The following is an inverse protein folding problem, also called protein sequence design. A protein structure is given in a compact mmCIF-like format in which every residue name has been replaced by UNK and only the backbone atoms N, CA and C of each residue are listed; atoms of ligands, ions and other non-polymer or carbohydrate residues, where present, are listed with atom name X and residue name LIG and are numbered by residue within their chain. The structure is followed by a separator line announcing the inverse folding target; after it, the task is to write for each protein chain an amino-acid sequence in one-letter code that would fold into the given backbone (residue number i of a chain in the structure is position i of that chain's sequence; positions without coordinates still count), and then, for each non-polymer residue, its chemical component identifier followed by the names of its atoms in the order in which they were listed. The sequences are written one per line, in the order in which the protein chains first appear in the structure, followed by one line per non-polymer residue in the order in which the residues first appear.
data_IF_207151333930
#
_entry.id   IF_207151333930
#
_cell.length_a   1.000
_cell.length_b   1.000
_cell.length_c   1.000
_cell.angle_alpha   90.00
_cell.angle_beta   90.00
_cell.angle_gamma   90.00
#
_symmetry.space_group_name_H-M   'P 1'
#
loop_
_entity.id
_entity.type
_entity.pdbx_description
1 polymer ?
#
# COMPACT_ATOMS: atom_id res chain seq x y z
N UNK A 1 8.64 -9.22 33.66
CA UNK A 1 9.68 -9.98 33.52
C UNK A 1 10.88 -8.90 34.61
N UNK A 2 12.16 -9.84 34.98
CA UNK A 2 12.92 -9.28 35.18
C UNK A 2 13.87 -8.41 34.83
N UNK A 3 14.18 -9.19 33.45
CA UNK A 3 15.19 -8.81 32.47
C UNK A 3 15.08 -8.39 31.36
N UNK A 4 15.56 -7.62 30.35
CA UNK A 4 15.30 -7.28 28.69
C UNK A 4 16.64 -7.51 28.75
N UNK A 5 16.57 -7.59 27.24
CA UNK A 5 17.70 -7.22 26.34
C UNK A 5 17.21 -7.02 25.35
N UNK A 6 18.21 -5.94 24.34
CA UNK A 6 18.17 -5.37 23.27
C UNK A 6 19.76 -5.35 22.34
N UNK A 7 18.88 -5.80 21.23
CA UNK A 7 20.42 -6.07 20.24
C UNK A 7 20.22 -5.07 18.90
N UNK A 8 20.60 -3.65 18.63
CA UNK A 8 20.90 -3.39 17.51
C UNK A 8 20.97 -4.16 16.49
N UNK A 9 20.57 -3.83 15.18
CA UNK A 9 21.43 -4.36 13.72
C UNK A 9 21.55 -3.63 12.79
N UNK A 10 22.45 -3.09 12.31
CA UNK A 10 22.76 -2.00 11.40
C UNK A 10 21.92 -2.40 10.24
N UNK A 11 20.55 -2.34 9.82
CA UNK A 11 19.87 -3.17 8.60
C UNK A 11 18.61 -1.83 8.86
N UNK A 12 18.73 -1.23 7.65
CA UNK A 12 17.32 -0.81 6.88
C UNK A 12 17.00 -1.24 6.21
N UNK A 13 15.97 -1.84 6.10
CA UNK A 13 14.69 -2.27 5.18
C UNK A 13 13.73 -1.80 4.53
N UNK A 14 12.77 -1.46 3.98
CA UNK A 14 11.94 -1.36 3.97
C UNK A 14 10.55 -2.26 4.34
N UNK A 15 9.42 -1.78 5.18
CA UNK A 15 8.58 -3.65 5.55
C UNK A 15 8.17 -3.80 4.61
N UNK A 16 8.07 -3.76 3.27
CA UNK A 16 7.61 -4.32 1.84
C UNK A 16 8.21 -5.34 1.89
N UNK A 17 9.51 -5.03 2.31
CA UNK A 17 10.81 -6.43 1.43
C UNK A 17 10.24 -7.96 2.98
N UNK A 18 10.24 -7.04 4.16
CA UNK A 18 9.84 -8.26 5.13
C UNK A 18 8.83 -9.01 5.58
N UNK A 19 8.21 -9.33 4.85
CA UNK A 19 6.89 -10.10 4.87
C UNK A 19 7.23 -11.61 5.07
N UNK A 20 6.23 -11.87 6.15
CA UNK A 20 6.01 -12.76 6.94
C UNK A 20 5.55 -14.34 5.75
N UNK A 21 4.60 -13.99 4.70
CA UNK A 21 4.74 -14.83 3.73
C UNK A 21 5.59 -15.43 2.72
N UNK A 22 6.67 -14.94 2.68
CA UNK A 22 8.01 -15.56 1.82
C UNK A 22 9.01 -15.62 2.66
N UNK A 23 10.05 -16.12 2.05
CA UNK A 23 11.56 -16.43 2.61
C UNK A 23 12.07 -15.26 2.25
N UNK A 24 13.06 -14.67 2.97
CA UNK A 24 13.73 -15.21 4.43
C UNK A 24 12.70 -14.74 5.79
N UNK A 25 11.89 -13.39 5.84
CA UNK A 25 11.04 -12.97 6.09
C UNK A 25 10.18 -14.17 7.28
N UNK A 26 9.54 -15.01 6.76
CA UNK A 26 9.02 -16.40 7.20
C UNK A 26 9.92 -17.11 8.11
N UNK A 27 10.77 -17.67 7.94
CA UNK A 27 12.00 -18.29 8.50
C UNK A 27 12.51 -16.98 9.62
N UNK A 28 12.78 -16.38 9.42
CA UNK A 28 13.10 -15.29 10.47
C UNK A 28 11.74 -14.86 11.50
N UNK A 29 10.70 -14.42 11.55
CA UNK A 29 9.38 -14.45 12.56
C UNK A 29 9.43 -15.69 12.88
N UNK A 30 9.52 -16.97 12.14
CA UNK A 30 9.07 -18.23 12.60
C UNK A 30 10.00 -18.64 13.99
N UNK A 31 11.04 -17.97 13.63
CA UNK A 31 11.93 -18.09 15.06
C UNK A 31 11.21 -17.44 16.38
N UNK A 32 10.44 -16.68 16.44
CA UNK A 32 10.02 -16.16 17.74
C UNK A 32 8.89 -17.48 18.87
N UNK A 33 8.20 -17.96 18.00
CA UNK A 33 7.31 -18.94 18.53
C UNK A 33 8.25 -20.22 19.08
N UNK A 34 9.33 -20.72 18.34
CA UNK A 34 9.89 -21.58 18.87
C UNK A 34 10.67 -21.54 19.75
N UNK A 35 11.27 -20.00 20.34
CA UNK A 35 12.54 -19.15 21.37
C UNK A 35 11.52 -18.74 22.34
N UNK A 36 9.96 -18.32 22.38
CA UNK A 36 9.55 -18.02 23.43
C UNK A 36 8.80 -18.97 24.16
N UNK A 37 8.85 -20.66 23.67
CA UNK A 37 8.78 -21.62 24.79
C UNK A 37 10.09 -21.72 25.66
N UNK A 38 11.38 -20.82 25.24
CA UNK A 38 12.52 -21.49 26.50
C UNK A 38 12.22 -21.17 27.85
N UNK A 39 12.61 -21.77 29.12
CA UNK A 39 12.34 -21.27 29.93
C UNK A 39 12.42 -20.03 30.56
N UNK A 40 11.78 -19.32 31.42
CA UNK A 40 11.40 -17.69 31.60
C UNK A 40 11.83 -16.79 30.66
N UNK A 41 11.27 -16.97 29.22
CA UNK A 41 10.85 -15.57 28.35
C UNK A 41 9.87 -15.28 28.37
N UNK A 42 9.31 -14.36 28.01
CA UNK A 42 7.86 -14.24 28.27
C UNK A 42 7.55 -13.17 26.56
N UNK A 43 8.45 -13.08 26.29
CA UNK A 43 8.08 -11.90 24.61
C UNK A 43 9.66 -11.86 23.38
N UNK A 44 8.77 -11.66 22.62
CA UNK A 44 10.19 -11.83 21.47
C UNK A 44 9.73 -10.57 20.80
N UNK A 45 10.39 -9.31 20.33
CA UNK A 45 10.00 -8.40 19.01
C UNK A 45 11.24 -8.22 18.46
N UNK A 46 11.00 -8.75 16.86
CA UNK A 46 11.77 -8.04 15.71
C UNK A 46 11.42 -6.80 14.98
N UNK A 47 11.99 -6.10 15.03
CA UNK A 47 12.10 -4.70 14.87
C UNK A 47 12.77 -4.38 13.45
N UNK A 48 12.34 -4.39 12.30
CA UNK A 48 13.18 -3.94 10.86
C UNK A 48 13.21 -2.66 10.61
N UNK A 49 12.84 -1.68 11.66
CA UNK A 49 12.93 0.14 11.44
C UNK A 49 11.81 0.31 10.49
N UNK A 50 12.48 1.68 10.08
CA UNK A 50 11.54 2.35 9.44
C UNK A 50 12.40 3.41 8.07
N UNK A 51 12.22 2.85 7.16
CA UNK A 51 13.69 2.91 5.84
C UNK A 51 13.06 4.42 5.66
N UNK A 52 11.66 4.98 5.18
CA UNK A 52 11.19 5.62 5.34
C UNK A 52 11.22 7.22 5.94
N UNK A 53 11.66 6.64 7.05
CA UNK A 53 12.10 8.04 8.15
C UNK A 53 13.32 8.81 8.00
N UNK A 54 14.14 8.42 7.17
CA UNK A 54 15.15 9.00 7.05
C UNK A 54 15.82 9.62 8.54
N UNK A 55 16.23 9.13 9.57
CA UNK A 55 16.89 8.98 11.16
C UNK A 55 18.04 8.47 11.26
N UNK A 56 19.50 8.97 11.57
CA UNK A 56 20.23 8.44 11.77
C UNK A 56 20.23 7.62 12.49
N UNK A 57 19.04 7.24 14.04
CA UNK A 57 18.84 6.18 14.75
C UNK A 57 17.87 4.97 14.27
N UNK A 58 17.60 5.06 12.87
CA UNK A 58 16.58 4.11 12.39
C UNK A 58 17.36 2.60 12.13
N UNK A 59 17.16 1.65 12.24
CA UNK A 59 17.52 0.39 12.51
C UNK A 59 16.96 -0.64 12.55
N UNK A 60 17.49 -2.28 12.41
CA UNK A 60 16.77 -3.00 13.05
C UNK A 60 17.15 -3.18 14.36
N UNK A 61 16.24 -3.84 15.05
CA UNK A 61 16.41 -4.12 16.65
C UNK A 61 15.67 -5.51 16.93
N UNK A 62 16.15 -6.63 17.67
CA UNK A 62 15.70 -7.30 18.45
C UNK A 62 15.40 -6.96 20.20
N UNK A 63 14.50 -7.37 20.48
CA UNK A 63 14.42 -7.28 21.83
C UNK A 63 13.66 -8.26 22.42
N UNK A 64 13.94 -8.94 23.76
CA UNK A 64 13.62 -9.84 24.19
C UNK A 64 13.22 -9.46 25.69
N UNK A 65 12.31 -10.02 26.14
CA UNK A 65 11.96 -9.82 28.16
C UNK A 65 11.61 -10.99 28.82
N UNK A 66 12.02 -11.28 29.97
CA UNK A 66 11.62 -12.28 30.94
C UNK A 66 12.03 -12.49 31.65
N UNK A 67 12.02 -13.57 32.74
CA UNK A 67 12.84 -14.13 34.01
C UNK A 67 14.35 -14.19 34.13
N UNK A 68 14.43 -15.14 32.60
CA UNK A 68 15.84 -15.67 33.17
C UNK A 68 16.94 -14.73 32.09
N UNK A 69 17.70 -14.28 32.53
CA UNK A 69 18.41 -13.30 31.98
C UNK A 69 19.46 -13.54 31.06
N UNK A 70 20.04 -14.86 31.40
CA UNK A 70 20.74 -15.66 30.34
C UNK A 70 20.22 -16.08 28.81
N UNK A 71 18.76 -16.35 29.17
CA UNK A 71 18.11 -16.95 28.10
C UNK A 71 17.53 -15.88 27.57
N UNK A 72 17.24 -14.50 27.79
CA UNK A 72 16.79 -13.34 27.49
C UNK A 72 17.46 -12.73 26.29
N UNK A 73 19.22 -12.32 27.07
CA UNK A 73 20.44 -12.12 26.75
C UNK A 73 20.74 -12.93 25.36
N UNK A 74 21.02 -14.24 25.32
CA UNK A 74 21.16 -15.39 23.96
C UNK A 74 20.43 -15.44 22.60
N UNK A 75 18.67 -15.02 23.38
CA UNK A 75 17.59 -14.84 22.01
C UNK A 75 17.94 -13.93 21.13
N UNK A 76 18.14 -12.70 21.94
CA UNK A 76 18.81 -11.58 21.28
C UNK A 76 19.67 -11.60 20.37
N UNK A 77 20.93 -12.10 21.02
CA UNK A 77 21.94 -12.03 20.14
C UNK A 77 21.88 -13.23 19.18
N UNK A 78 21.11 -14.44 19.48
CA UNK A 78 20.86 -15.26 18.28
C UNK A 78 19.86 -15.10 17.30
N UNK A 79 18.86 -14.07 17.35
CA UNK A 79 18.33 -13.48 16.32
C UNK A 79 18.86 -12.55 15.88
N UNK A 80 19.71 -11.62 16.33
CA UNK A 80 20.51 -10.55 15.73
C UNK A 80 21.10 -10.93 14.75
N UNK A 81 22.46 -11.98 15.01
CA UNK A 81 23.15 -12.32 14.61
C UNK A 81 22.86 -13.34 12.85
N UNK A 82 20.99 -14.40 13.15
CA UNK A 82 20.45 -14.54 11.96
C UNK A 82 20.14 -13.80 11.09
N UNK A 83 19.45 -12.72 11.73
CA UNK A 83 18.79 -11.54 10.38
C UNK A 83 19.80 -10.87 9.87
N UNK A 84 20.92 -10.27 10.26
CA UNK A 84 22.36 -9.90 9.68
C UNK A 84 22.82 -11.03 8.54
N UNK A 85 22.88 -12.39 8.76
CA UNK A 85 23.14 -13.51 8.26
C UNK A 85 22.56 -13.50 6.87
N UNK A 86 20.70 -13.03 6.72
CA UNK A 86 20.12 -13.21 5.97
C UNK A 86 19.82 -12.02 5.25
N UNK A 87 20.62 -10.47 5.57
CA UNK A 87 20.11 -9.19 5.35
C UNK A 87 19.98 -9.03 3.48
N UNK A 88 20.88 -9.59 3.01
CA UNK A 88 20.72 -9.60 1.47
C UNK A 88 19.38 -9.99 0.76
N UNK A 89 19.21 -11.11 1.13
CA UNK A 89 18.20 -11.99 0.51
C UNK A 89 16.75 -11.47 0.96
N UNK A 90 16.80 -10.21 1.64
CA UNK A 90 15.18 -9.86 1.69
C UNK A 90 14.61 -9.32 0.12
N UNK A 91 13.39 -9.95 -0.35
CA UNK A 91 12.30 -8.97 -1.59
C UNK A 91 11.33 -8.39 -1.41
N UNK A 92 10.80 -8.52 -2.27
CA UNK A 92 9.36 -8.03 -2.34
C UNK A 92 8.83 -9.22 -2.57
N UNK A 93 7.30 -9.15 -2.08
CA UNK A 93 6.36 -10.07 -2.06
C UNK A 93 5.91 -10.48 -3.63
N UNK A 94 5.85 -9.70 -4.74
CA UNK A 94 5.65 -9.29 -6.03
C UNK A 94 6.77 -8.61 -6.69
N UNK A 95 6.98 -8.75 -8.35
CA UNK A 95 7.58 -7.87 -8.84
C UNK A 95 7.19 -6.50 -8.84
N UNK A 96 8.13 -5.60 -8.78
CA UNK A 96 8.17 -4.47 -8.85
C UNK A 96 8.93 -3.72 -9.98
N UNK A 97 7.92 -2.52 -10.80
CA UNK A 97 8.13 -2.23 -11.83
C UNK A 97 8.15 -0.67 -12.04
N UNK A 98 7.73 0.36 -12.99
CA UNK A 98 7.58 1.69 -13.29
C UNK A 98 6.08 1.48 -13.40
N UNK A 99 5.86 2.53 -13.48
CA UNK A 99 3.93 2.80 -13.38
C UNK A 99 3.80 3.05 -14.62
N UNK A 100 4.77 3.24 -15.60
CA UNK A 100 4.72 2.94 -17.48
C UNK A 100 4.56 1.82 -18.08
N UNK A 101 5.35 0.99 -16.81
CA UNK A 101 5.74 -0.39 -17.63
C UNK A 101 4.61 -1.42 -16.78
N UNK A 102 4.07 -0.85 -16.01
CA UNK A 102 3.01 -1.21 -14.87
C UNK A 102 1.72 -1.51 -15.96
N UNK A 103 1.23 0.08 -16.71
CA UNK A 103 0.59 0.22 -17.50
C UNK A 103 0.41 -0.54 -18.46
N UNK A 104 1.63 -0.80 -19.66
CA UNK A 104 1.94 -1.58 -20.23
C UNK A 104 1.72 -3.14 -20.14
N UNK A 105 1.92 -3.75 -18.93
CA UNK A 105 2.16 -4.96 -18.64
C UNK A 105 0.28 -5.37 -18.68
N UNK A 106 -0.25 -4.54 -17.87
CA UNK A 106 -1.69 -4.63 -17.50
C UNK A 106 -2.83 -4.27 -19.00
N UNK A 107 -2.41 -3.61 -19.37
CA UNK A 107 -2.95 -3.79 -21.01
C UNK A 107 -2.79 -4.64 -22.03
N UNK A 108 -1.15 -5.27 -21.97
CA UNK A 108 -1.20 -6.45 -22.56
C UNK A 108 -1.50 -7.94 -21.96
N UNK A 109 -1.55 -7.81 -20.35
CA UNK A 109 -2.74 -8.98 -19.62
C UNK A 109 -3.96 -9.24 -20.01
N UNK A 110 -4.84 -8.20 -20.13
CA UNK A 110 -5.74 -7.69 -20.38
C UNK A 110 -6.24 -8.21 -21.87
N UNK A 111 -5.31 -8.38 -23.21
CA UNK A 111 -5.38 -8.65 -24.18
C UNK A 111 -5.45 -10.12 -24.77
N UNK A 112 -4.08 -10.91 -23.41
CA UNK A 112 -4.08 -11.93 -23.72
C UNK A 112 -4.61 -13.00 -22.29
N UNK A 113 -5.51 -12.51 -20.98
CA UNK A 113 -5.51 -13.03 -20.29
C UNK A 113 -7.26 -13.05 -19.43
N UNK A 114 -7.76 -12.70 -20.66
CA UNK A 114 -9.35 -11.76 -20.24
C UNK A 114 -10.13 -12.54 -19.19
N UNK A 115 -9.65 -13.62 -18.99
CA UNK A 115 -10.81 -14.89 -17.48
C UNK A 115 -10.34 -14.34 -16.34
N UNK A 116 -8.93 -14.16 -15.84
CA UNK A 116 -8.14 -13.50 -14.53
C UNK A 116 -8.20 -12.09 -14.48
N UNK A 117 -8.75 -11.72 -13.42
CA UNK A 117 -9.24 -10.10 -13.14
C UNK A 117 -9.22 -10.10 -11.68
N UNK A 118 -8.59 -9.20 -10.96
CA UNK A 118 -8.39 -7.71 -11.21
C UNK A 118 -6.74 -8.18 -11.79
N UNK A 119 -5.98 -7.18 -12.65
CA UNK A 119 -4.55 -6.67 -12.76
C UNK A 119 -4.42 -5.63 -11.69
N UNK A 120 -3.48 -5.85 -10.44
CA UNK A 120 -3.27 -5.04 -9.74
C UNK A 120 -2.54 -4.32 -9.58
N UNK A 121 -2.52 -2.95 -9.56
CA UNK A 121 -1.07 -2.03 -9.11
C UNK A 121 -0.84 -1.55 -7.79
N UNK A 122 -0.05 -2.10 -7.16
CA UNK A 122 -0.15 -1.64 -5.96
C UNK A 122 1.20 -0.36 -5.85
N UNK A 123 0.73 1.10 -5.39
CA UNK A 123 1.74 2.31 -6.05
C UNK A 123 1.71 2.06 -4.28
N UNK A 124 3.32 1.67 -4.10
CA UNK A 124 4.04 1.52 -2.65
C UNK A 124 4.40 3.23 -2.85
N UNK A 125 4.90 4.34 -3.40
CA UNK A 125 5.46 5.28 -3.02
C UNK A 125 4.38 6.30 -2.32
N UNK A 126 3.55 6.16 -2.71
CA UNK A 126 2.58 6.81 -1.88
C UNK A 126 1.30 5.96 -1.13
N UNK A 127 1.84 5.15 -0.22
CA UNK A 127 1.39 4.41 0.91
C UNK A 127 1.00 5.11 2.24
N UNK A 128 -0.33 5.34 2.46
CA UNK A 128 -0.56 6.15 3.41
C UNK A 128 -0.78 5.23 4.75
N UNK A 129 -0.19 4.13 4.85
CA UNK A 129 -0.40 3.06 5.87
C UNK A 129 1.71 3.41 6.25
N UNK A 130 2.29 3.59 5.24
CA UNK A 130 3.27 3.37 5.41
C UNK A 130 4.37 5.17 5.57
N UNK A 131 3.39 6.33 5.82
CA UNK A 131 4.10 7.59 5.96
C UNK A 131 3.81 8.24 4.96
N UNK A 132 3.73 7.59 3.26
CA UNK A 132 3.08 8.68 2.14
C UNK A 132 2.04 9.35 2.90
N UNK A 133 1.50 10.60 2.18
CA UNK A 133 0.48 11.50 2.10
C UNK A 133 -0.82 10.57 1.47
N UNK A 134 -0.58 10.02 0.58
CA UNK A 134 -1.99 9.35 0.28
C UNK A 134 -2.61 9.89 -0.70
N UNK A 135 -1.54 11.51 -0.95
CA UNK A 135 -2.62 12.42 -2.24
C UNK A 135 -1.86 12.83 -3.00
N UNK A 136 -0.58 12.11 -3.34
CA UNK A 136 0.12 12.22 -4.90
C UNK A 136 -0.56 12.13 -5.65
N UNK A 137 -0.49 13.24 -6.66
CA UNK A 137 -1.29 12.57 -7.93
C UNK A 137 -1.02 12.27 -9.12
N UNK A 138 0.60 11.80 -9.38
CA UNK A 138 0.97 11.22 -10.14
C UNK A 138 0.53 10.06 -11.30
N UNK A 139 0.47 9.50 -10.44
CA UNK A 139 -0.26 7.66 -11.05
C UNK A 139 -1.71 8.45 -11.33
N UNK A 140 -2.64 8.73 -10.25
CA UNK A 140 -3.64 9.10 -11.13
C UNK A 140 -4.22 10.43 -12.77
N UNK A 141 -2.90 11.21 -12.74
CA UNK A 141 -2.68 12.21 -13.70
C UNK A 141 -2.19 11.04 -14.99
N UNK A 142 -1.27 9.90 -14.50
CA UNK A 142 -0.70 9.45 -15.93
C UNK A 142 -2.34 8.65 -16.52
N UNK A 143 -2.67 7.52 -15.70
CA UNK A 143 -3.89 6.76 -15.68
C UNK A 143 -4.91 7.92 -16.50
N UNK A 144 -5.57 9.36 -16.16
CA UNK A 144 -6.17 10.08 -17.06
C UNK A 144 -5.75 10.44 -18.10
N UNK A 145 -4.31 10.79 -18.57
CA UNK A 145 -3.81 11.00 -19.52
C UNK A 145 -3.48 10.07 -20.57
N UNK A 146 -3.64 8.17 -20.12
CA UNK A 146 -3.49 7.56 -21.05
C UNK A 146 -4.77 7.40 -21.79
N UNK A 147 -4.33 7.42 -23.40
CA UNK A 147 -5.74 7.21 -24.34
C UNK A 147 -5.97 5.66 -23.96
N UNK A 148 -5.11 4.82 -24.03
CA UNK A 148 -5.37 3.31 -24.18
C UNK A 148 -6.08 2.95 -23.02
N UNK A 149 -6.13 3.68 -21.62
CA UNK A 149 -7.07 3.37 -20.20
C UNK A 149 -8.21 4.34 -20.39
N UNK A 150 -8.36 5.48 -20.43
CA UNK A 150 -9.40 6.48 -20.31
C UNK A 150 -10.04 6.56 -21.58
N UNK A 151 -11.04 6.05 -21.93
CA UNK A 151 -11.82 5.86 -23.17
C UNK A 151 -12.76 5.30 -23.14
N UNK A 152 -13.98 5.50 -23.72
CA UNK A 152 -15.32 5.17 -23.50
C UNK A 152 -15.25 3.60 -23.89
N UNK A 153 -15.67 2.71 -23.19
CA UNK A 153 -15.32 1.10 -23.62
C UNK A 153 -13.92 0.47 -23.36
N UNK A 154 -13.24 1.58 -22.69
CA UNK A 154 -12.06 0.85 -22.08
C UNK A 154 -12.36 -0.13 -21.01
N UNK A 155 -10.87 -0.53 -20.51
CA UNK A 155 -10.94 -1.13 -19.35
C UNK A 155 -11.65 -1.24 -18.32
N UNK A 156 -12.54 -1.28 -17.07
CA UNK A 156 -13.10 -0.74 -15.78
C UNK A 156 -11.49 -0.67 -15.27
N UNK A 157 -11.71 0.22 -14.64
CA UNK A 157 -10.48 0.54 -13.26
C UNK A 157 -11.19 1.02 -12.64
N UNK A 158 -10.27 0.76 -10.95
CA UNK A 158 -10.64 1.26 -9.65
C UNK A 158 -9.67 2.09 -9.58
N UNK A 159 -9.32 3.20 -9.04
CA UNK A 159 -8.55 4.18 -8.48
C UNK A 159 -8.32 4.39 -7.02
N UNK A 160 -7.95 3.70 -6.00
CA UNK A 160 -8.38 3.74 -4.46
C UNK A 160 -7.18 4.49 -3.74
N UNK A 161 -6.82 5.43 -3.55
CA UNK A 161 -7.97 7.04 -3.62
C UNK A 161 -7.00 7.73 -3.80
N UNK A 162 -7.84 9.09 -3.35
CA UNK A 162 -6.89 10.55 -3.31
C UNK A 162 -7.84 11.27 -2.47
N UNK A 163 -7.34 11.99 -1.80
CA UNK A 163 -7.94 12.94 -1.19
C UNK A 163 -8.86 14.48 -1.90
N UNK A 164 -9.68 15.14 -1.83
CA UNK A 164 -10.37 16.02 -2.33
C UNK A 164 -11.23 16.60 -1.98
N UNK A 165 -10.83 17.00 -0.62
CA UNK A 165 -12.31 18.05 0.16
C UNK A 165 -12.76 18.97 -0.73
N UNK A 166 -12.51 19.80 -1.63
CA UNK A 166 -13.20 20.95 -2.40
C UNK A 166 -14.35 20.15 -3.52
N UNK A 167 -13.25 18.79 -4.02
CA UNK A 167 -14.58 18.10 -4.92
C UNK A 167 -15.65 17.13 -3.90
N UNK A 168 -14.98 16.67 -2.60
CA UNK A 168 -15.97 16.12 -1.51
C UNK A 168 -17.59 17.24 -1.26
N UNK A 169 -17.19 18.31 -1.08
CA UNK A 169 -18.03 19.38 -0.96
C UNK A 169 -19.41 19.91 -2.16
N UNK A 170 -18.60 19.74 -3.35
CA UNK A 170 -19.00 20.30 -4.49
C UNK A 170 -20.25 18.10 -4.59
N UNK A 171 -19.88 17.13 -4.48
CA UNK A 171 -20.31 16.01 -4.42
C UNK A 171 -21.46 15.76 -3.08
N UNK A 172 -21.34 16.15 -2.56
CA UNK A 172 -22.78 16.46 -1.48
C UNK A 172 -23.78 17.20 -1.38
N UNK A 173 -23.21 18.56 -2.67
CA UNK A 173 -24.66 19.03 -3.21
C UNK A 173 -25.25 18.85 -5.03
N UNK A 174 -24.47 17.69 -5.50
CA UNK A 174 -24.80 16.86 -6.61
C UNK A 174 -25.71 16.22 -6.33
N UNK A 175 -26.55 15.91 -7.34
CA UNK A 175 -27.47 14.38 -7.36
C UNK A 175 -26.25 13.24 -8.40
N UNK A 176 -26.82 11.99 -7.88
CA UNK A 176 -26.07 11.13 -8.02
C UNK A 176 -26.42 10.98 -10.05
N UNK A 177 -25.33 10.50 -10.59
CA UNK A 177 -26.17 10.62 -11.90
C UNK A 177 -25.17 11.73 -12.68
N UNK A 178 -25.67 12.77 -11.88
CA UNK A 178 -24.74 14.21 -12.50
C UNK A 178 -23.28 14.20 -12.38
N UNK A 179 -23.27 15.25 -13.41
CA UNK A 179 -21.58 15.53 -13.54
C UNK A 179 -20.99 16.69 -12.66
N UNK A 180 -20.10 16.16 -11.51
CA UNK A 180 -19.34 17.16 -10.59
C UNK A 180 -17.85 17.11 -10.95
N UNK A 181 -17.34 18.71 -10.46
CA UNK A 181 -16.37 19.20 -10.57
C UNK A 181 -15.46 19.64 -9.10
N UNK A 182 -14.26 19.05 -9.01
CA UNK A 182 -13.41 19.77 -7.88
C UNK A 182 -11.87 19.49 -7.66
N UNK A 183 -11.20 19.80 -7.41
CA UNK A 183 -9.65 19.74 -7.33
C UNK A 183 -9.86 18.23 -6.35
N UNK A 184 -8.38 17.38 -6.05
CA UNK A 184 -8.05 16.30 -5.76
C UNK A 184 -6.51 16.62 -5.70
N UNK A 185 -6.30 16.02 -4.78
CA UNK A 185 -4.76 15.23 -4.52
C UNK A 185 -3.81 16.71 -4.17
N UNK A 186 -2.55 16.54 -4.04
CA UNK A 186 -1.57 17.61 -3.79
C UNK A 186 -1.78 18.25 -2.73
N UNK A 187 -2.73 17.99 -1.58
CA UNK A 187 -2.68 18.65 -0.57
C UNK A 187 -1.44 19.32 0.29
N UNK A 188 -0.88 17.79 0.51
CA UNK A 188 0.48 17.75 1.77
C UNK A 188 1.73 17.32 0.73
N UNK A 189 1.42 16.34 -0.33
CA UNK A 189 2.63 16.52 -1.14
C UNK A 189 2.23 16.51 -2.53
N UNK A 190 3.04 18.11 -3.32
CA UNK A 190 2.70 18.62 -4.59
C UNK A 190 3.97 18.84 -5.12
N UNK A 191 5.29 17.96 -4.43
CA UNK A 191 6.43 17.79 -5.20
C UNK A 191 6.34 16.71 -6.49
N UNK A 192 6.07 16.11 -6.85
CA UNK A 192 5.75 15.26 -7.82
C UNK A 192 4.87 15.74 -8.97
N UNK A 193 3.40 16.50 -8.42
CA UNK A 193 2.71 16.45 -9.69
C UNK A 193 1.28 17.69 -8.89
N UNK A 194 0.97 18.46 -9.63
CA UNK A 194 0.05 19.73 -9.23
C UNK A 194 -1.42 18.89 -8.57
N UNK A 195 -2.26 19.39 -8.03
CA UNK A 195 -3.66 19.17 -8.02
C UNK A 195 -3.90 19.28 -9.24
N UNK A 196 -5.01 17.54 -9.37
CA UNK A 196 -5.82 17.47 -10.41
C UNK A 196 -7.20 18.15 -10.56
N UNK A 197 -7.71 19.00 -11.47
CA UNK A 197 -9.10 19.74 -11.77
C UNK A 197 -9.77 18.32 -12.26
N UNK A 198 -10.24 17.09 -11.30
CA UNK A 198 -11.11 15.87 -11.56
C UNK A 198 -12.75 16.68 -11.91
N UNK A 199 -13.05 16.17 -12.88
CA UNK A 199 -14.14 16.11 -13.47
C UNK A 199 -14.96 14.70 -14.08
N UNK A 200 -16.28 14.67 -13.84
CA UNK A 200 -16.82 13.25 -13.92
C UNK A 200 -18.31 13.18 -13.42
N UNK A 201 -18.73 12.17 -13.46
CA UNK A 201 -20.12 11.74 -13.07
C UNK A 201 -20.18 11.30 -11.36
N UNK A 202 -20.67 11.56 -10.41
CA UNK A 202 -20.88 10.94 -9.28
C UNK A 202 -21.70 10.16 -9.26
N UNK A 203 -20.74 8.85 -9.02
CA UNK A 203 -21.53 7.26 -8.86
C UNK A 203 -22.18 6.90 -7.54
N UNK A 204 -21.28 7.32 -6.56
CA UNK A 204 -21.72 6.98 -5.12
C UNK A 204 -21.27 8.15 -3.84
N UNK A 205 -21.72 7.81 -2.77
CA UNK A 205 -21.59 8.81 -1.98
C UNK A 205 -21.85 8.00 -0.46
N UNK A 206 -20.50 7.89 0.35
CA UNK A 206 -20.49 7.39 1.77
C UNK A 206 -20.59 8.27 2.35
N UNK A 207 -20.71 8.24 3.43
CA UNK A 207 -20.62 9.41 4.76
C UNK A 207 -20.20 8.57 6.33
N UNK A 208 -19.52 9.09 7.23
CA UNK A 208 -19.06 8.95 8.24
C UNK A 208 -18.08 7.64 8.36
N UNK A 209 -17.41 7.52 7.39
CA UNK A 209 -16.34 6.48 7.38
C UNK A 209 -15.42 7.13 8.39
N UNK A 210 -14.83 6.38 9.54
CA UNK A 210 -13.86 6.55 10.45
C UNK A 210 -12.66 7.44 10.83
N UNK A 211 -12.23 6.98 9.09
CA UNK A 211 -11.11 6.94 8.45
C UNK A 211 -11.32 8.81 7.52
N UNK A 212 -11.61 7.96 6.37
CA UNK A 212 -11.88 9.49 5.10
C UNK A 212 -13.03 10.36 5.74
N UNK A 213 -13.66 9.99 6.54
CA UNK A 213 -15.12 10.64 6.37
C UNK A 213 -16.50 11.00 5.69
N UNK A 214 -15.56 10.75 4.65
CA UNK A 214 -16.71 11.22 3.81
C UNK A 214 -15.99 10.56 2.47
N UNK A 215 -16.79 9.54 1.40
CA UNK A 215 -16.46 9.30 0.45
C UNK A 215 -16.84 9.33 -1.07
N UNK A 216 -16.54 9.52 -2.08
CA UNK A 216 -17.37 9.31 -3.40
C UNK A 216 -16.67 8.67 -4.32
N UNK A 217 -17.17 8.08 -5.29
CA UNK A 217 -16.86 7.53 -6.58
C UNK A 217 -17.23 8.51 -7.97
N UNK A 218 -16.34 9.03 -8.61
CA UNK A 218 -16.18 10.12 -9.84
C UNK A 218 -15.77 9.26 -10.78
N UNK A 219 -16.87 8.59 -11.68
CA UNK A 219 -16.27 8.33 -12.75
C UNK A 219 -16.06 9.06 -13.94
N UNK A 220 -15.20 8.83 -14.64
CA UNK A 220 -14.68 9.57 -15.27
C UNK A 220 -14.17 8.51 -16.68
N UNK A 221 -14.91 8.44 -18.00
CA UNK A 221 -15.12 7.53 -19.02
C UNK A 221 -15.04 6.24 -18.46
N UNK A 222 -14.60 4.88 -18.37
CA UNK A 222 -14.11 3.92 -17.98
C UNK A 222 -13.75 3.52 -16.31
N UNK A 223 -13.07 5.06 -15.97
CA UNK A 223 -12.12 4.66 -14.32
C UNK A 223 -13.16 5.65 -13.34
N UNK A 224 -12.83 4.34 -12.65
CA UNK A 224 -14.20 4.64 -10.81
C UNK A 224 -12.86 5.36 -10.03
N UNK A 225 -12.73 6.87 -9.86
CA UNK A 225 -11.50 7.32 -8.57
C UNK A 225 -12.44 7.39 -7.35
N UNK A 226 -12.17 6.74 -6.28
CA UNK A 226 -12.23 6.86 -5.03
C UNK A 226 -11.97 7.98 -4.75
N UNK A 227 -12.22 9.28 -4.47
CA UNK A 227 -12.21 10.75 -3.73
C UNK A 227 -12.59 10.78 -2.23
N UNK A 228 -11.75 10.81 -1.38
CA UNK A 228 -11.99 11.00 0.29
C UNK A 228 -12.08 12.49 0.25
N UNK A 229 -12.86 12.43 1.61
CA UNK A 229 -12.62 13.83 2.44
C UNK A 229 -10.83 13.95 3.41
N UNK A 230 -10.45 12.54 3.86
CA UNK A 230 -9.31 12.21 4.43
C UNK A 230 -8.84 11.14 3.84
N UNK A 231 -7.18 11.49 3.94
CA UNK A 231 -6.51 10.16 3.44
C UNK A 231 -7.07 8.89 4.15
N UNK A 232 -7.69 7.80 3.18
CA UNK A 232 -7.64 6.68 3.62
C UNK A 232 -7.24 5.47 2.95
N UNK A 233 -6.55 4.20 3.39
CA UNK A 233 -5.75 3.31 2.81
C UNK A 233 -6.98 2.38 2.12
N UNK A 234 -7.05 1.66 1.03
CA UNK A 234 -8.35 0.42 1.46
C UNK A 234 -7.83 -0.90 0.95
N UNK A 235 -8.37 -1.38 1.98
CA UNK A 235 -7.38 -2.82 2.41
C UNK A 235 -8.68 -3.95 1.92
N UNK A 236 -9.67 -3.63 1.99
CA UNK A 236 -10.64 -4.58 2.26
C UNK A 236 -11.71 -4.59 1.27
N UNK A 237 -11.99 -5.88 1.02
CA UNK A 237 -13.09 -5.76 -0.14
C UNK A 237 -14.62 -5.00 0.15
N UNK A 238 -14.79 -4.67 1.12
CA UNK A 238 -15.48 -4.13 1.94
C UNK A 238 -15.56 -2.73 2.01
N UNK A 239 -14.46 -1.99 1.75
CA UNK A 239 -14.25 -1.00 1.63
C UNK A 239 -14.58 -0.40 0.43
N UNK A 240 -14.88 -1.38 -1.02
CA UNK A 240 -15.12 -1.04 -2.09
C UNK A 240 -16.72 -1.37 -2.52
N UNK A 241 -17.32 -2.04 -1.74
CA UNK A 241 -18.82 -2.75 -1.96
C UNK A 241 -19.17 -1.70 -1.20
N UNK A 242 -19.15 -0.93 -0.18
CA UNK A 242 -20.52 0.52 0.32
C UNK A 242 -20.21 1.21 -0.34
N UNK A 243 -19.32 1.16 -1.83
CA UNK A 243 -18.82 2.49 -2.38
C UNK A 243 -19.87 1.89 -4.03
N UNK A 244 -20.36 0.60 -3.83
CA UNK A 244 -21.20 0.36 -5.08
C UNK A 244 -20.10 -0.26 -6.31
N UNK A 245 -19.13 -0.48 -5.63
CA UNK A 245 -17.26 -0.88 -6.43
C UNK A 245 -17.59 -2.66 -5.74
N UNK A 246 -16.98 -3.30 -7.13
CA UNK A 246 -16.40 -4.42 -7.21
C UNK A 246 -14.92 -5.02 -7.64
N UNK A 247 -13.75 -4.72 -6.81
CA UNK A 247 -12.89 -5.13 -7.17
C UNK A 247 -12.40 -6.38 -7.70
N UNK A 248 -13.24 -7.25 -7.39
CA UNK A 248 -12.80 -8.54 -7.71
C UNK A 248 -13.14 -8.51 -9.28
N UNK A 249 -13.75 -8.22 -10.34
CA UNK A 249 -14.75 -8.23 -11.34
C UNK A 249 -14.15 -6.83 -12.30
N UNK A 250 -13.26 -5.63 -11.44
CA UNK A 250 -12.80 -4.59 -12.43
C UNK A 250 -11.47 -5.14 -13.44
N UNK A 251 -11.32 -5.06 -14.23
CA UNK A 251 -10.16 -5.17 -15.04
C UNK A 251 -8.88 -4.91 -14.23
N UNK A 252 -8.72 -3.41 -14.27
CA UNK A 252 -7.55 -3.05 -13.43
C UNK A 252 -7.87 -2.29 -11.80
N UNK A 253 -7.68 -2.64 -10.89
CA UNK A 253 -7.45 -2.25 -9.46
C UNK A 253 -6.20 -1.56 -9.14
N UNK A 254 -6.57 -0.16 -9.01
CA UNK A 254 -5.04 0.17 -8.53
C UNK A 254 -4.86 1.01 -6.87
N UNK A 255 -4.13 0.61 -5.71
CA UNK A 255 -4.22 0.97 -4.56
C UNK A 255 -3.23 1.59 -4.14
N UNK A 256 -2.98 1.78 -3.07
CA UNK A 256 -1.81 2.51 -2.90
C UNK A 256 -1.22 1.45 -1.48
N UNK A 257 -0.57 0.70 -1.38
CA UNK A 257 -0.35 -0.24 -0.36
C UNK A 257 1.28 -1.00 -0.58
N UNK A 258 1.95 -0.89 0.12
CA UNK A 258 3.50 -1.36 0.36
C UNK A 258 3.01 -2.91 0.36
N UNK A 259 2.58 -3.86 0.50
CA UNK A 259 2.16 -5.20 0.32
C UNK A 259 0.76 -5.26 0.65
N UNK A 260 -0.22 -6.04 -0.37
CA UNK A 260 -1.35 -6.20 -0.56
C UNK A 260 -1.72 -7.39 1.25
N UNK A 261 -3.05 -6.93 2.10
CA UNK A 261 -3.08 -7.44 2.30
C UNK A 261 -3.78 -9.11 2.01
N UNK A 262 -4.13 -9.75 2.97
CA UNK A 262 -4.23 -11.36 2.47
C UNK A 262 -5.38 -11.39 1.54
N UNK A 263 -6.77 -10.61 1.40
CA UNK A 263 -8.01 -10.62 1.13
C UNK A 263 -7.73 -9.54 -0.29
N UNK A 264 -6.99 -9.61 -0.62
CA UNK A 264 -7.06 -8.37 -1.78
C UNK A 264 -5.87 -8.70 -2.29
N UNK A 265 -4.61 -9.61 -2.06
CA UNK A 265 -3.73 -10.44 -2.71
C UNK A 265 -4.70 -12.07 -3.19
N UNK A 266 -5.81 -12.35 -2.57
CA UNK A 266 -6.40 -13.83 -2.77
C UNK A 266 -6.98 -13.37 -4.33
N UNK A 267 -7.40 -12.36 -4.38
CA UNK A 267 -8.41 -11.66 -5.42
C UNK A 267 -7.71 -11.60 -6.98
N UNK A 268 -6.35 -11.38 -6.72
CA UNK A 268 -5.67 -10.96 -8.03
C UNK A 268 -5.33 -11.71 -8.77
N UNK A 269 -5.70 -11.10 -10.36
CA UNK A 269 -5.29 -12.21 -11.24
C UNK A 269 -3.68 -12.34 -12.09
N UNK A 270 -3.56 -10.82 -11.77
CA UNK A 270 -2.01 -10.17 -11.46
C UNK A 270 -1.57 -9.49 -10.59
N UNK A 271 -0.52 -9.39 -10.04
CA UNK A 271 -0.07 -7.98 -9.04
C UNK A 271 1.47 -7.47 -9.35
N UNK A 272 1.21 -6.56 -9.90
CA UNK A 272 3.01 -5.59 -9.44
C UNK A 272 2.53 -4.62 -8.73
N UNK A 273 3.88 -4.05 -8.36
CA UNK A 273 4.36 -3.00 -6.94
C UNK A 273 5.05 -1.48 -7.99
N UNK A 274 4.61 -0.48 -8.06
CA UNK A 274 5.23 0.75 -8.50
C UNK A 274 5.81 1.12 -7.27
N UNK A 275 7.27 2.23 -7.56
CA UNK A 275 7.70 3.17 -6.58
C UNK A 275 8.29 3.91 -7.39
N UNK A 276 7.65 4.63 -8.49
CA UNK A 276 8.08 5.54 -8.98
C UNK A 276 7.91 7.15 -8.34
N UNK A 277 7.04 7.32 -7.97
CA UNK A 277 6.88 8.63 -6.91
C UNK A 277 7.48 9.19 -5.97
N UNK A 278 8.76 8.49 -5.61
CA UNK A 278 10.00 8.69 -4.67
C UNK A 278 11.45 8.22 -4.83
N UNK A 279 11.21 7.36 -5.84
CA UNK A 279 12.70 6.59 -6.10
C UNK A 279 13.84 7.27 -7.53
N UNK A 280 13.19 7.85 -7.99
CA UNK A 280 13.51 8.48 -9.32
C UNK A 280 14.70 9.72 -9.09
N UNK A 281 14.67 10.06 -7.73
CA UNK A 281 15.88 11.44 -7.40
C UNK A 281 17.10 10.31 -6.89
N UNK A 282 17.40 9.42 -6.64
CA UNK A 282 18.40 8.21 -6.02
C UNK A 282 19.07 7.33 -6.66
N UNK A 283 19.68 7.43 -7.78
CA UNK A 283 20.08 6.88 -8.70
C UNK A 283 21.18 8.39 -9.74
#
# INVERSE_FOLDING_TARGET
PKYKAWSDIPILLPGEKTSTRVEPGKSLYGKIEKLEDKKGVIDIGIWTGYAWGDKPRNRAAVVAIGDNKKNVIGITEEIANYFWSIRNDFEFVAPTTTLENSIDQAIFYLNERKNKKPFIISDMGDNPTAGGSGDVTWTLNKILKNEKLNKINGPEIIYASIPGPDLIKNALNTKIGDEVTGYVGAIHDDRFSPPILLKGTLKSVELGDPNADAEVVIKVNNINVIVTNRRKPYHYISDFEKLALNPKNTDILIVKIGYLVPELYDIRGCLLYTSDAADDETS
#
